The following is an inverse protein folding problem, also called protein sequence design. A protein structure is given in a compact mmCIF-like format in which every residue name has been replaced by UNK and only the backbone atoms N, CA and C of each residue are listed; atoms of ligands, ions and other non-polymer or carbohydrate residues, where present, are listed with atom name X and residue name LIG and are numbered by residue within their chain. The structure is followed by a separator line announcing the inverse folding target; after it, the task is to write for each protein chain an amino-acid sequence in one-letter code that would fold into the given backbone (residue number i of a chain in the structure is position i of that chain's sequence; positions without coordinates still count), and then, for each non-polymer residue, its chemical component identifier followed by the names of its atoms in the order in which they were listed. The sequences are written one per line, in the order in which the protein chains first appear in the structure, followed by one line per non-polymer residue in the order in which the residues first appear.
data_IF_162552570701
#
_entry.id   IF_162552570701
#
_cell.length_a   1.000
_cell.length_b   1.000
_cell.length_c   1.000
_cell.angle_alpha   90.00
_cell.angle_beta   90.00
_cell.angle_gamma   90.00
#
_symmetry.space_group_name_H-M   'P 1'
#
loop_
_entity.id
_entity.type
_entity.pdbx_description
1 polymer ?
#
# COMPACT_ATOMS: atom_id res chain seq x y z
N UNK A 1 -4.21 -71.17 -63.07
CA UNK A 1 -4.44 -70.35 -61.71
C UNK A 1 -3.21 -69.44 -61.59
N UNK A 2 -3.43 -68.04 -61.26
CA UNK A 2 -1.75 -67.05 -61.56
C UNK A 2 -2.07 -66.49 -60.26
N UNK A 3 -1.44 -66.55 -59.22
CA UNK A 3 -1.68 -65.67 -57.79
C UNK A 3 -0.90 -64.54 -58.40
N UNK A 4 -1.36 -63.37 -57.96
CA UNK A 4 -0.88 -61.81 -58.08
C UNK A 4 0.00 -61.23 -56.87
N UNK A 5 1.07 -61.16 -56.67
CA UNK A 5 1.84 -60.69 -55.74
C UNK A 5 1.41 -59.33 -55.62
N UNK A 6 0.74 -58.45 -54.31
CA UNK A 6 0.75 -57.26 -54.24
C UNK A 6 1.82 -56.54 -52.98
N UNK A 7 2.62 -55.66 -54.06
CA UNK A 7 3.61 -54.97 -53.23
C UNK A 7 3.26 -54.18 -52.43
N UNK A 8 3.11 -54.05 -51.13
CA UNK A 8 3.38 -53.26 -50.44
C UNK A 8 4.05 -51.74 -50.50
N UNK A 9 3.23 -50.62 -50.81
CA UNK A 9 4.56 -49.21 -50.99
C UNK A 9 4.21 -48.97 -49.97
N UNK A 10 5.64 -49.24 -48.87
CA UNK A 10 5.97 -48.34 -48.10
C UNK A 10 6.17 -46.90 -47.84
N UNK A 11 5.40 -46.17 -46.82
CA UNK A 11 5.67 -44.61 -46.74
C UNK A 11 6.79 -44.39 -46.07
N UNK A 12 7.57 -43.63 -46.61
CA UNK A 12 8.49 -42.98 -45.46
C UNK A 12 8.22 -42.37 -44.43
N UNK A 13 8.16 -42.74 -43.52
CA UNK A 13 8.46 -42.14 -41.85
C UNK A 13 9.09 -41.07 -41.69
N UNK A 14 8.94 -39.76 -41.94
CA UNK A 14 9.59 -38.61 -42.00
C UNK A 14 10.05 -38.77 -40.35
N UNK A 15 10.81 -39.20 -40.22
CA UNK A 15 11.56 -39.04 -38.18
C UNK A 15 11.83 -37.21 -38.52
N UNK A 16 10.95 -36.24 -37.53
CA UNK A 16 11.09 -35.29 -37.00
C UNK A 16 12.62 -35.15 -36.38
N UNK A 17 13.33 -34.44 -36.86
CA UNK A 17 14.72 -34.17 -35.91
C UNK A 17 14.09 -33.41 -34.55
N UNK A 18 13.64 -34.48 -33.61
CA UNK A 18 13.58 -33.28 -32.15
C UNK A 18 15.20 -33.02 -31.85
N UNK A 19 15.19 -31.53 -32.16
CA UNK A 19 16.91 -30.65 -31.93
C UNK A 19 16.42 -30.80 -30.16
N UNK A 20 17.17 -31.18 -29.63
CA UNK A 20 17.51 -30.98 -28.15
C UNK A 20 17.94 -29.84 -28.01
N UNK A 21 17.55 -28.79 -27.38
CA UNK A 21 18.15 -27.81 -26.85
C UNK A 21 19.94 -27.55 -26.24
N UNK A 22 20.50 -27.05 -26.70
CA UNK A 22 22.30 -27.43 -26.67
C UNK A 22 22.55 -26.63 -25.05
N UNK A 23 23.53 -27.14 -24.39
CA UNK A 23 24.10 -26.17 -23.06
C UNK A 23 24.48 -25.28 -23.28
N UNK A 24 25.06 -24.69 -24.63
CA UNK A 24 25.56 -23.22 -24.60
C UNK A 24 23.87 -22.30 -24.75
N UNK A 25 22.99 -22.53 -25.77
CA UNK A 25 22.00 -22.06 -25.96
C UNK A 25 21.29 -21.97 -24.46
N UNK A 26 20.70 -22.75 -23.54
CA UNK A 26 20.75 -22.46 -22.06
C UNK A 26 21.29 -21.49 -21.50
N UNK A 27 22.54 -21.79 -21.64
CA UNK A 27 23.83 -20.58 -21.05
C UNK A 27 23.34 -19.25 -21.53
N UNK A 28 23.30 -19.00 -22.90
CA UNK A 28 22.80 -17.60 -23.43
C UNK A 28 21.84 -17.08 -22.89
N UNK A 29 20.31 -17.82 -22.74
CA UNK A 29 18.95 -17.27 -21.91
C UNK A 29 19.15 -16.86 -20.80
N UNK A 30 20.36 -17.87 -20.30
CA UNK A 30 20.22 -17.39 -18.52
C UNK A 30 21.12 -16.08 -18.41
N UNK A 31 22.09 -16.10 -19.53
CA UNK A 31 22.45 -14.54 -19.02
C UNK A 31 22.08 -13.45 -19.24
N UNK A 32 20.84 -13.53 -20.87
CA UNK A 32 20.35 -12.59 -21.11
C UNK A 32 19.27 -12.47 -20.05
N UNK A 33 18.55 -13.31 -19.85
CA UNK A 33 17.65 -12.74 -17.89
C UNK A 33 17.85 -12.19 -17.30
N UNK A 34 19.47 -12.56 -16.60
CA UNK A 34 20.17 -12.08 -15.71
C UNK A 34 20.40 -10.41 -15.87
N UNK A 35 20.92 -10.00 -17.55
CA UNK A 35 21.11 -8.44 -17.59
C UNK A 35 20.11 -7.86 -17.68
N UNK A 36 18.54 -8.51 -18.60
CA UNK A 36 17.61 -7.80 -18.46
C UNK A 36 16.93 -7.51 -17.17
N UNK A 37 17.07 -8.51 -15.82
CA UNK A 37 16.93 -8.46 -14.59
C UNK A 37 17.52 -7.08 -13.57
N UNK A 38 18.57 -7.65 -14.15
CA UNK A 38 19.47 -5.96 -13.62
C UNK A 38 19.25 -4.63 -14.42
N UNK A 39 18.81 -4.69 -15.08
CA UNK A 39 18.09 -3.13 -15.93
C UNK A 39 16.97 -2.87 -15.20
N UNK A 40 15.84 -3.40 -14.87
CA UNK A 40 14.69 -3.53 -14.60
C UNK A 40 14.46 -3.68 -13.15
N UNK A 41 15.33 -4.05 -12.16
CA UNK A 41 15.27 -4.49 -10.88
C UNK A 41 14.94 -3.42 -10.64
N UNK A 42 16.43 -2.25 -10.37
CA UNK A 42 16.18 -0.96 -9.67
C UNK A 42 15.00 0.11 -9.84
N UNK A 43 14.26 0.24 -10.90
CA UNK A 43 13.16 1.08 -11.20
C UNK A 43 11.62 0.61 -10.39
N UNK A 44 11.69 -0.90 -9.71
CA UNK A 44 10.86 -1.17 -8.85
C UNK A 44 10.68 -0.76 -7.43
N UNK A 45 12.21 -0.28 -7.15
CA UNK A 45 11.67 -0.14 -5.59
C UNK A 45 11.14 1.10 -5.19
N UNK A 46 11.32 2.28 -5.94
CA UNK A 46 10.72 3.54 -5.66
C UNK A 46 9.04 3.52 -6.11
N UNK A 47 8.90 2.79 -7.25
CA UNK A 47 7.34 3.16 -7.27
C UNK A 47 6.65 2.27 -6.22
N UNK A 48 7.24 1.04 -5.58
CA UNK A 48 6.50 0.34 -4.78
C UNK A 48 6.66 1.20 -3.75
N UNK A 49 7.49 1.84 -3.41
CA UNK A 49 7.39 2.70 -2.15
C UNK A 49 6.70 4.30 -1.88
N UNK A 50 6.25 4.19 -3.17
CA UNK A 50 5.52 5.95 -3.69
C UNK A 50 4.28 5.07 -3.35
N UNK A 51 3.85 3.80 -4.01
CA UNK A 51 2.21 3.42 -3.97
C UNK A 51 2.17 2.69 -2.48
N UNK A 52 2.69 2.39 -1.64
CA UNK A 52 2.80 2.26 -0.22
C UNK A 52 2.28 3.65 0.57
N UNK A 53 3.09 5.02 0.37
CA UNK A 53 2.67 5.91 0.91
C UNK A 53 1.27 6.10 0.47
N UNK A 54 0.70 6.18 -0.98
CA UNK A 54 -0.62 6.27 -1.06
C UNK A 54 -1.27 5.70 -1.06
N UNK A 55 -1.45 4.43 -0.62
CA UNK A 55 -2.68 3.25 -0.18
C UNK A 55 -2.27 3.60 1.57
N UNK A 56 -1.20 4.34 2.19
CA UNK A 56 -1.39 4.51 3.91
C UNK A 56 -2.15 5.89 3.85
N UNK A 57 -2.06 6.58 2.84
CA UNK A 57 -2.54 8.31 2.90
C UNK A 57 -4.17 7.99 2.24
N UNK A 58 -4.52 6.82 1.63
CA UNK A 58 -5.78 6.65 1.64
C UNK A 58 -6.60 6.33 2.58
N UNK A 59 -5.76 4.66 3.17
CA UNK A 59 -6.40 4.54 4.55
C UNK A 59 -6.59 5.18 5.78
N UNK A 60 -5.83 6.31 5.92
CA UNK A 60 -5.63 7.31 7.17
C UNK A 60 -6.47 7.60 6.84
N UNK A 61 -7.31 8.39 5.95
CA UNK A 61 -8.12 9.39 5.04
C UNK A 61 -9.70 8.52 5.30
N UNK A 62 -9.25 7.22 5.13
CA UNK A 62 -10.17 6.27 5.83
C UNK A 62 -10.97 6.57 6.85
N UNK A 63 -9.41 6.48 7.50
CA UNK A 63 -9.96 6.13 9.34
C UNK A 63 -10.17 7.57 9.58
N UNK A 64 -10.18 8.94 9.21
CA UNK A 64 -10.39 10.34 9.53
C UNK A 64 -12.17 10.38 8.82
N UNK A 65 -12.26 9.44 8.17
CA UNK A 65 -14.09 9.73 8.29
C UNK A 65 -14.70 8.90 8.93
N UNK A 66 -14.24 7.61 9.35
CA UNK A 66 -14.60 6.48 10.12
C UNK A 66 -14.47 7.48 11.54
N UNK A 67 -13.92 7.95 12.14
CA UNK A 67 -13.34 9.03 13.56
C UNK A 67 -14.21 9.62 13.85
N UNK A 68 -14.94 10.94 12.61
CA UNK A 68 -16.15 10.94 12.09
C UNK A 68 -17.09 11.02 12.61
N UNK A 69 -17.94 10.07 11.53
CA UNK A 69 -19.19 9.53 11.64
C UNK A 69 -19.20 9.06 13.45
N UNK A 70 -18.32 8.42 13.26
CA UNK A 70 -18.46 7.47 15.16
C UNK A 70 -18.27 8.90 16.03
N UNK A 71 -17.86 9.70 16.11
CA UNK A 71 -17.68 10.99 17.01
C UNK A 71 -19.37 11.58 16.85
N UNK A 72 -20.20 11.44 15.79
CA UNK A 72 -21.14 12.09 15.29
C UNK A 72 -22.24 11.01 15.83
N UNK A 73 -22.18 10.01 15.78
CA UNK A 73 -23.32 8.53 15.97
C UNK A 73 -23.62 8.73 17.37
N UNK A 74 -22.41 8.45 18.08
CA UNK A 74 -22.22 8.36 19.13
C UNK A 74 -22.55 9.74 20.42
N UNK A 75 -22.76 10.31 19.24
CA UNK A 75 -22.80 11.46 20.14
C UNK A 75 -21.50 12.54 21.22
N UNK A 76 -20.77 11.50 21.24
CA UNK A 76 -18.95 11.75 22.16
C UNK A 76 -18.09 12.04 21.10
N UNK A 77 -17.22 12.47 21.85
CA UNK A 77 -16.12 12.75 21.30
C UNK A 77 -15.00 11.85 21.00
N UNK A 78 -14.18 11.72 19.42
CA UNK A 78 -13.62 10.39 19.19
C UNK A 78 -12.12 11.16 19.21
N UNK A 79 -11.00 11.12 19.95
CA UNK A 79 -9.55 11.01 19.05
C UNK A 79 -9.06 10.15 18.34
N UNK A 80 -7.91 10.30 17.71
CA UNK A 80 -7.24 9.82 16.82
C UNK A 80 -6.25 9.59 17.67
N UNK A 81 -5.08 9.14 17.89
CA UNK A 81 -4.22 8.91 18.28
C UNK A 81 -2.92 8.16 17.46
N UNK A 82 -1.93 8.71 16.86
CA UNK A 82 -0.94 7.83 16.27
C UNK A 82 0.02 7.42 17.75
N UNK A 83 0.52 5.87 17.06
CA UNK A 83 1.32 5.39 18.54
C UNK A 83 2.83 6.85 18.24
N UNK A 84 3.63 6.28 19.21
CA UNK A 84 4.90 7.15 19.28
C UNK A 84 6.45 7.01 18.10
N UNK A 85 6.14 5.62 17.63
CA UNK A 85 6.65 5.45 16.61
C UNK A 85 5.96 5.85 15.20
N UNK A 86 5.08 6.45 15.17
CA UNK A 86 4.14 6.80 14.11
C UNK A 86 3.82 5.28 13.15
N UNK A 87 4.03 4.41 13.36
CA UNK A 87 3.44 3.19 12.57
C UNK A 87 1.83 2.90 12.72
N UNK A 88 1.24 3.33 14.20
CA UNK A 88 -0.58 2.71 14.31
C UNK A 88 -0.74 4.10 14.46
N UNK A 89 -2.14 3.57 14.34
CA UNK A 89 -3.26 4.95 14.53
C UNK A 89 -4.29 4.41 15.18
N UNK A 90 -5.05 4.67 16.32
CA UNK A 90 -6.16 4.02 17.27
C UNK A 90 -6.92 5.28 17.02
N UNK A 91 -8.22 5.03 17.42
CA UNK A 91 -9.20 5.50 18.12
C UNK A 91 -9.58 5.22 19.54
N UNK A 92 -9.17 6.57 20.21
CA UNK A 92 -10.02 6.93 21.76
C UNK A 92 -10.76 7.60 22.04
N UNK A 93 -11.31 7.45 23.44
CA UNK A 93 -12.35 8.31 23.80
C UNK A 93 -11.58 9.20 24.06
N UNK A 94 -11.71 10.65 24.43
CA UNK A 94 -10.72 11.82 25.21
C UNK A 94 -10.98 11.40 26.96
N UNK A 95 -10.07 11.72 27.78
CA UNK A 95 -10.49 11.64 28.96
C UNK A 95 -10.13 10.32 29.14
N UNK A 96 -9.65 9.25 28.85
CA UNK A 96 -9.10 8.10 29.58
C UNK A 96 -10.34 6.71 29.51
N UNK A 97 -11.65 7.32 29.13
CA UNK A 97 -13.07 6.71 28.63
C UNK A 97 -12.80 5.23 28.28
N UNK A 98 -11.37 4.73 27.80
CA UNK A 98 -11.41 3.62 26.88
C UNK A 98 -11.36 3.89 25.09
N UNK A 99 -11.09 3.06 24.72
CA UNK A 99 -10.90 2.34 23.00
C UNK A 99 -12.03 1.98 22.01
N UNK A 100 -12.27 3.30 21.23
CA UNK A 100 -13.54 2.40 20.40
C UNK A 100 -13.19 1.40 19.64
N UNK A 101 -14.08 0.75 19.41
CA UNK A 101 -13.80 -0.66 18.97
C UNK A 101 -13.42 -0.58 17.53
N UNK A 102 -12.78 -0.32 16.91
CA UNK A 102 -11.88 -0.59 15.91
C UNK A 102 -10.59 -0.78 16.08
N UNK A 103 -9.90 -1.92 15.18
CA UNK A 103 -8.81 -1.94 14.89
C UNK A 103 -7.67 -0.91 14.78
N UNK A 104 -6.42 -1.00 15.47
CA UNK A 104 -5.67 -0.01 14.97
C UNK A 104 -5.28 -0.04 13.28
N UNK A 105 -5.20 0.98 12.88
CA UNK A 105 -4.52 1.08 11.50
C UNK A 105 -3.11 1.07 11.44
N UNK A 106 -2.66 -0.43 10.93
CA UNK A 106 -1.30 -0.17 10.81
C UNK A 106 -0.84 0.34 9.20
N UNK A 107 -0.03 1.45 9.48
CA UNK A 107 0.54 1.73 8.10
C UNK A 107 1.64 1.54 7.32
N UNK A 108 1.87 0.43 8.15
CA UNK A 108 3.56 -0.59 7.35
C UNK A 108 4.92 -0.22 8.19
N UNK A 109 5.30 -1.26 8.25
CA UNK A 109 6.87 -0.74 8.41
C UNK A 109 7.14 0.23 7.73
N UNK A 110 7.38 0.68 6.82
CA UNK A 110 8.26 1.63 6.22
C UNK A 110 7.33 3.31 5.90
N UNK A 111 5.96 3.43 6.39
CA UNK A 111 5.35 4.48 6.78
C UNK A 111 5.11 5.25 7.95
N UNK A 112 5.47 6.01 8.47
CA UNK A 112 5.43 6.86 9.50
C UNK A 112 4.51 8.06 9.63
N UNK A 113 3.38 8.68 10.76
CA UNK A 113 2.64 9.63 10.76
C UNK A 113 2.62 10.32 11.92
N UNK A 114 2.83 11.60 11.24
CA UNK A 114 3.28 12.83 12.69
C UNK A 114 2.43 14.13 12.54
N UNK A 115 2.05 14.25 13.53
CA UNK A 115 1.16 15.45 13.51
C UNK A 115 1.88 16.52 13.26
N UNK A 116 1.64 17.70 12.74
CA UNK A 116 2.54 19.23 12.06
C UNK A 116 1.92 20.01 13.69
N UNK A 117 3.00 20.04 14.38
CA UNK A 117 3.05 21.20 15.78
C UNK A 117 2.25 22.38 15.31
N UNK A 118 0.94 22.43 15.90
CA UNK A 118 0.03 23.42 15.57
C UNK A 118 -1.05 23.85 17.02
N UNK A 119 -0.79 23.06 18.25
CA UNK A 119 -1.89 23.08 19.19
C UNK A 119 -0.84 22.49 20.13
N UNK A 120 -1.17 23.42 21.48
CA UNK A 120 -0.68 23.16 22.69
C UNK A 120 -0.58 22.29 23.09
N UNK A 121 -1.53 21.09 22.71
CA UNK A 121 -1.34 20.14 23.19
C UNK A 121 0.10 18.98 23.18
N UNK A 122 0.16 18.90 24.69
CA UNK A 122 1.14 17.95 25.10
C UNK A 122 1.59 16.75 24.18
N UNK A 123 2.45 15.99 25.37
CA UNK A 123 2.66 14.84 24.20
C UNK A 123 2.25 13.10 23.67
N UNK A 124 0.85 13.19 24.20
CA UNK A 124 -0.53 13.07 23.32
C UNK A 124 -1.22 13.50 22.14
N UNK A 125 -0.62 14.65 21.76
CA UNK A 125 -1.58 14.90 20.64
C UNK A 125 -1.98 14.20 19.67
N UNK A 126 -3.39 14.13 19.70
CA UNK A 126 -4.40 13.10 19.21
C UNK A 126 -4.78 14.41 18.38
N UNK A 127 -5.59 14.26 17.02
CA UNK A 127 -6.79 14.54 16.71
C UNK A 127 -7.85 14.29 17.03
N UNK A 128 -8.83 15.54 17.51
CA UNK A 128 -10.35 15.13 18.46
C UNK A 128 -11.35 15.73 17.17
N UNK A 129 -12.08 14.99 17.04
CA UNK A 129 -13.38 14.76 16.19
C UNK A 129 -14.25 15.01 17.23
N UNK A 130 -15.11 16.29 17.16
CA UNK A 130 -16.16 16.72 18.40
C UNK A 130 -17.59 15.72 17.84
N UNK A 131 -18.64 15.38 18.98
CA UNK A 131 -19.86 15.24 18.33
C UNK A 131 -20.95 15.85 17.87
N UNK A 132 -20.55 17.10 17.47
CA UNK A 132 -21.22 18.15 16.46
C UNK A 132 -20.08 17.63 15.03
N UNK A 133 -19.35 16.48 14.78
CA UNK A 133 -18.57 16.35 13.83
C UNK A 133 -18.05 17.17 13.20
N UNK A 134 -17.44 18.06 13.97
CA UNK A 134 -16.45 19.25 14.23
C UNK A 134 -15.22 18.47 14.37
N UNK A 135 -14.21 18.78 13.72
CA UNK A 135 -12.65 18.70 14.38
C UNK A 135 -11.59 20.10 14.42
N UNK A 136 -10.48 19.22 14.70
CA UNK A 136 -9.42 20.56 14.84
C UNK A 136 -8.87 20.94 14.07
N UNK A 137 -8.33 22.05 13.43
CA UNK A 137 -7.76 22.13 12.05
C UNK A 137 -6.10 21.74 12.59
N UNK A 138 -5.76 20.19 12.04
CA UNK A 138 -4.24 20.02 12.65
C UNK A 138 -3.65 19.56 10.57
N UNK A 139 -2.24 19.57 10.74
CA UNK A 139 -1.76 19.21 9.70
C UNK A 139 -0.83 17.99 10.31
N UNK A 140 -0.74 16.75 9.20
CA UNK A 140 -0.16 15.52 9.03
C UNK A 140 0.87 15.62 8.19
N UNK A 141 2.15 14.76 8.47
CA UNK A 141 2.92 14.20 7.70
C UNK A 141 2.99 13.15 7.79
N UNK A 142 2.78 12.12 6.62
CA UNK A 142 3.15 10.92 6.60
C UNK A 142 4.53 10.79 5.34
N UNK A 143 5.50 10.22 6.28
CA UNK A 143 6.69 10.10 5.74
C UNK A 143 7.07 8.12 5.31
N UNK A 144 7.46 8.38 4.47
CA UNK A 144 8.57 7.19 3.93
C UNK A 144 9.47 7.30 3.42
N UNK A 145 10.62 6.34 3.10
CA UNK A 145 11.90 6.51 1.58
C UNK A 145 11.38 6.78 0.44
N UNK A 146 10.31 7.28 0.01
CA UNK A 146 9.78 7.41 -1.17
C UNK A 146 9.68 9.01 -1.07
N UNK A 147 9.43 9.72 0.47
CA UNK A 147 9.58 11.35 0.47
C UNK A 147 8.54 11.62 2.01
N UNK A 148 8.18 12.83 1.62
CA UNK A 148 6.84 13.26 2.51
C UNK A 148 5.79 13.48 2.43
N UNK A 149 4.35 13.72 2.34
CA UNK A 149 3.47 13.81 2.35
C UNK A 149 2.70 14.69 3.02
N UNK A 150 2.62 15.80 3.14
CA UNK A 150 2.03 16.69 3.75
C UNK A 150 0.50 16.95 3.20
N UNK A 151 -0.50 16.66 4.59
CA UNK A 151 -2.27 16.76 4.72
C UNK A 151 -2.34 17.69 5.50
N UNK A 152 -3.46 18.45 5.09
CA UNK A 152 -4.52 19.14 6.49
C UNK A 152 -5.78 18.93 6.37
N UNK A 153 -6.38 18.35 7.94
CA UNK A 153 -7.65 18.40 8.14
C UNK A 153 -8.32 19.32 7.78
N UNK A 154 -9.28 19.26 6.49
CA UNK A 154 -10.52 20.15 6.58
C UNK A 154 -11.11 20.22 7.68
N UNK A 155 -11.84 20.75 8.53
CA UNK A 155 -12.48 21.26 9.85
C UNK A 155 -14.19 21.11 9.41
N UNK A 156 -14.04 21.56 8.17
CA UNK A 156 -15.56 21.23 7.85
C UNK A 156 -16.33 20.34 7.05
N UNK A 157 -15.00 19.98 6.45
CA UNK A 157 -15.51 18.81 5.61
C UNK A 157 -15.14 17.04 6.60
N UNK A 158 -14.04 17.24 7.51
CA UNK A 158 -13.87 16.15 7.76
C UNK A 158 -12.87 15.01 6.89
N UNK A 159 -12.01 15.91 5.86
CA UNK A 159 -11.51 14.86 5.10
C UNK A 159 -9.84 15.27 4.71
N UNK A 160 -9.23 14.13 4.87
CA UNK A 160 -7.92 14.93 4.62
C UNK A 160 -7.46 15.71 3.03
N UNK A 161 -6.84 17.03 2.97
CA UNK A 161 -6.83 17.30 1.86
C UNK A 161 -5.12 17.81 1.54
N UNK A 162 -4.65 17.45 0.34
CA UNK A 162 -3.21 16.86 0.19
C UNK A 162 -2.79 18.60 0.35
N UNK A 163 -1.59 18.92 1.35
CA UNK A 163 -1.46 20.57 1.51
C UNK A 163 -0.50 20.73 0.40
N UNK A 164 -0.71 22.09 -0.01
CA UNK A 164 0.24 22.15 -1.43
C UNK A 164 1.55 22.38 -0.69
N UNK A 165 2.42 22.57 -1.29
CA UNK A 165 3.60 22.47 -1.11
C UNK A 165 4.08 24.57 -0.87
#
# INVERSE_FOLDING_TARGET
MTTKLITAKGHPVMRRHQAGFTLLELLVVIVIIITAAAVVAPSLGPRAQQARLDSGAARLDALVRHARTRAVIERRDVALSPSADGRWVRLTYPGGAGTVRTPPLDLGETVRLRLAQGSDAGEQAGIIFHADGTAEHVGLLLSSHAGVRRMVLDPARGRLVTGGS
#
